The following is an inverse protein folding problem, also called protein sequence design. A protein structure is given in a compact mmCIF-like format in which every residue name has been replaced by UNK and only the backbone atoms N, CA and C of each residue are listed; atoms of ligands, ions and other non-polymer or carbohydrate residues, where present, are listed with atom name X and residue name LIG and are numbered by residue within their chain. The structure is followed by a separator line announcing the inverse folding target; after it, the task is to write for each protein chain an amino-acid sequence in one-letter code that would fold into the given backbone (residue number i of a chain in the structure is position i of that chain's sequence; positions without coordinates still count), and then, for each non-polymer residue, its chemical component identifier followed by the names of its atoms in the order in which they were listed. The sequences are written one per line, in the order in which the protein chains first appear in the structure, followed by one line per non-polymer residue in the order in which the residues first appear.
data_IF_191849847593
#
_entry.id   IF_191849847593
#
_cell.length_a   1.000
_cell.length_b   1.000
_cell.length_c   1.000
_cell.angle_alpha   90.00
_cell.angle_beta   90.00
_cell.angle_gamma   90.00
#
_symmetry.space_group_name_H-M   'P 1'
#
loop_
_entity.id
_entity.type
_entity.pdbx_description
1 polymer ?
#
# COMPACT_ATOMS: atom_id res chain seq x y z
N UNK A 1 1.92 -16.70 -31.44
CA UNK A 1 2.53 -15.11 -30.82
C UNK A 1 2.06 -14.90 -29.14
N UNK A 2 0.78 -15.73 -28.57
CA UNK A 2 0.55 -15.01 -27.29
C UNK A 2 1.61 -15.93 -26.24
N UNK A 3 2.31 -17.12 -26.40
CA UNK A 3 2.80 -18.17 -26.17
C UNK A 3 4.69 -17.16 -25.51
N UNK A 4 4.62 -16.86 -26.54
CA UNK A 4 6.03 -16.33 -26.53
C UNK A 4 6.25 -15.44 -25.70
N UNK A 5 5.05 -14.41 -25.86
CA UNK A 5 5.15 -13.02 -25.08
C UNK A 5 4.86 -13.65 -23.48
N UNK A 6 4.26 -14.30 -23.18
CA UNK A 6 4.16 -15.15 -21.69
C UNK A 6 5.43 -14.87 -21.22
N UNK A 7 6.29 -16.15 -21.97
CA UNK A 7 7.13 -16.70 -21.78
C UNK A 7 8.37 -15.61 -21.26
N UNK A 8 8.76 -14.51 -22.21
CA UNK A 8 9.44 -13.21 -22.20
C UNK A 8 9.33 -12.46 -21.21
N UNK A 9 7.79 -12.45 -20.29
CA UNK A 9 7.81 -11.26 -18.83
C UNK A 9 8.31 -12.56 -17.87
N UNK A 10 8.46 -14.40 -17.91
CA UNK A 10 8.76 -14.90 -16.97
C UNK A 10 10.51 -14.52 -17.01
N UNK A 11 11.29 -14.22 -17.95
CA UNK A 11 12.59 -13.45 -17.94
C UNK A 11 13.37 -12.17 -17.37
N UNK A 12 12.22 -11.56 -17.28
CA UNK A 12 12.28 -9.94 -16.52
C UNK A 12 12.28 -10.55 -14.80
N UNK A 13 13.43 -9.91 -14.07
CA UNK A 13 13.50 -9.95 -12.74
C UNK A 13 12.82 -8.49 -12.34
N UNK A 14 12.10 -8.60 -11.60
CA UNK A 14 11.30 -7.43 -11.56
C UNK A 14 12.26 -7.14 -10.10
N UNK A 15 12.74 -5.61 -9.85
CA UNK A 15 13.42 -5.02 -9.23
C UNK A 15 12.82 -3.60 -8.40
N UNK A 16 11.42 -3.56 -7.89
CA UNK A 16 10.66 -2.51 -7.67
C UNK A 16 11.01 -1.86 -6.39
N UNK A 17 11.30 -0.44 -6.14
CA UNK A 17 11.60 0.04 -4.89
C UNK A 17 10.52 1.11 -4.50
N UNK A 18 10.41 0.95 -2.85
CA UNK A 18 9.62 2.21 -2.39
C UNK A 18 9.72 2.54 -1.18
N UNK A 19 9.60 3.49 -1.23
CA UNK A 19 9.64 4.04 0.61
C UNK A 19 8.38 5.18 0.61
N UNK A 20 7.75 4.91 2.04
CA UNK A 20 6.55 5.37 2.64
C UNK A 20 7.05 6.44 3.92
N UNK A 21 6.76 7.58 4.23
CA UNK A 21 7.15 8.42 5.31
C UNK A 21 5.52 8.75 6.01
N UNK A 22 5.38 8.57 7.32
CA UNK A 22 4.01 9.77 7.75
C UNK A 22 4.95 10.46 8.17
N UNK A 23 4.46 11.99 7.46
CA UNK A 23 4.93 13.22 7.53
C UNK A 23 4.57 13.90 9.05
N UNK A 24 3.05 13.56 9.10
CA UNK A 24 1.99 13.97 10.07
C UNK A 24 0.59 12.80 10.24
N UNK A 25 0.40 12.90 11.31
CA UNK A 25 -0.94 12.26 12.33
C UNK A 25 -2.23 13.28 12.68
N UNK A 26 -2.89 13.56 11.35
CA UNK A 26 -3.74 14.74 11.28
C UNK A 26 -4.55 14.61 12.53
N UNK A 27 -5.30 13.43 13.00
CA UNK A 27 -6.39 13.47 14.50
C UNK A 27 -5.73 12.03 14.28
N UNK A 28 -6.03 11.59 15.64
CA UNK A 28 -6.12 10.09 16.16
C UNK A 28 -7.50 10.37 17.41
N UNK A 29 -8.60 9.97 17.03
CA UNK A 29 -9.71 10.28 17.60
C UNK A 29 -10.61 9.03 17.56
N UNK A 30 -11.06 8.62 18.97
CA UNK A 30 -12.33 7.62 18.83
C UNK A 30 -13.97 8.35 18.51
N UNK A 31 -14.33 7.32 17.84
CA UNK A 31 -15.47 7.68 16.93
C UNK A 31 -16.89 7.75 18.23
N UNK A 32 -17.68 7.99 17.68
CA UNK A 32 -19.23 7.96 18.83
C UNK A 32 -19.81 6.85 18.98
N UNK A 33 -18.90 6.02 17.90
CA UNK A 33 -19.45 4.59 18.22
C UNK A 33 -18.26 3.68 19.25
N UNK A 34 -17.45 3.92 19.29
CA UNK A 34 -16.32 3.76 19.91
C UNK A 34 -15.06 3.14 19.47
N UNK A 35 -14.98 3.58 18.26
CA UNK A 35 -13.68 2.64 17.28
C UNK A 35 -12.86 3.97 17.39
N UNK A 36 -11.78 3.01 17.24
CA UNK A 36 -10.19 4.25 17.00
C UNK A 36 -10.19 4.58 15.54
N UNK A 37 -10.10 5.74 15.56
CA UNK A 37 -10.17 6.31 13.86
C UNK A 37 -8.45 7.10 13.71
N UNK A 38 -8.01 6.90 12.91
CA UNK A 38 -7.20 7.87 12.26
C UNK A 38 -6.77 8.50 11.13
N UNK A 39 -6.49 9.60 10.91
CA UNK A 39 -6.26 10.65 9.68
C UNK A 39 -4.65 10.34 9.70
N UNK A 40 -3.71 10.18 8.55
CA UNK A 40 -2.38 10.29 8.30
C UNK A 40 -2.31 10.74 7.27
N UNK A 41 -0.96 11.95 6.74
CA UNK A 41 -0.98 12.44 6.22
C UNK A 41 0.72 11.68 5.79
N UNK A 42 0.69 10.92 4.60
CA UNK A 42 1.78 10.21 4.00
C UNK A 42 2.86 10.75 2.57
N UNK A 43 3.51 10.64 2.72
CA UNK A 43 4.56 10.91 1.12
C UNK A 43 4.95 9.52 0.96
N UNK A 44 4.92 9.02 -0.17
CA UNK A 44 4.67 7.82 -0.74
C UNK A 44 5.62 8.33 -1.80
N UNK A 45 7.01 7.57 -2.09
CA UNK A 45 8.12 7.86 -3.17
C UNK A 45 7.99 5.61 -3.28
N UNK A 46 7.94 5.95 -4.98
CA UNK A 46 7.81 4.29 -5.52
C UNK A 46 8.50 4.48 -6.78
N UNK A 47 9.05 3.31 -6.95
CA UNK A 47 9.94 3.26 -8.61
C UNK A 47 9.26 1.93 -9.06
N UNK A 48 8.60 1.31 -9.92
CA UNK A 48 7.70 0.64 -9.77
C UNK A 48 8.07 0.31 -11.42
N UNK A 49 8.76 0.76 -12.24
CA UNK A 49 9.28 0.63 -14.16
C UNK A 49 9.23 -0.46 -14.31
N UNK A 50 10.29 -1.23 -13.30
CA UNK A 50 10.59 -2.64 -13.53
C UNK A 50 9.76 -3.34 -13.60
N UNK A 51 8.78 -3.29 -13.15
CA UNK A 51 6.54 -4.09 -13.15
C UNK A 51 6.66 -4.07 -14.81
N UNK A 52 6.52 -3.32 -15.45
CA UNK A 52 6.17 -2.86 -16.70
C UNK A 52 7.03 -3.58 -17.68
N UNK A 53 6.64 -4.79 -18.38
CA UNK A 53 7.02 -5.57 -20.00
C UNK A 53 6.43 -4.73 -20.98
N UNK A 54 6.48 -5.13 -21.78
CA UNK A 54 5.54 -4.99 -22.92
C UNK A 54 4.20 -5.69 -22.85
N UNK A 55 3.95 -6.82 -22.25
CA UNK A 55 2.56 -7.44 -21.79
C UNK A 55 2.07 -6.34 -20.78
N UNK A 56 2.12 -5.56 -19.88
CA UNK A 56 1.79 -5.18 -18.67
C UNK A 56 0.93 -4.18 -19.54
N UNK A 57 -0.85 -4.60 -18.99
CA UNK A 57 -1.48 -3.40 -19.40
C UNK A 57 -1.50 -2.37 -18.42
N UNK A 58 -1.66 -2.72 -17.24
CA UNK A 58 -1.39 -1.81 -16.20
C UNK A 58 -1.32 -2.51 -14.48
N UNK A 59 -0.99 -1.22 -14.01
CA UNK A 59 -0.57 -1.67 -12.69
C UNK A 59 -1.36 -1.13 -11.76
N UNK A 60 -2.37 -2.15 -10.47
CA UNK A 60 -2.80 -1.38 -9.83
C UNK A 60 -2.37 -1.53 -8.32
N UNK A 61 -1.56 0.05 -7.27
CA UNK A 61 -0.77 0.13 -6.42
C UNK A 61 -1.84 -0.06 -5.22
N UNK A 62 -1.47 0.09 -4.43
CA UNK A 62 -2.11 0.41 -2.98
C UNK A 62 -1.17 0.65 -1.57
N UNK A 63 -1.33 1.04 -0.95
CA UNK A 63 -0.93 1.57 0.64
C UNK A 63 -1.88 0.93 0.90
N UNK A 64 -1.64 -0.24 2.57
CA UNK A 64 -2.06 -0.40 3.34
C UNK A 64 -1.82 -0.39 4.93
N UNK A 65 -1.97 -0.49 5.80
CA UNK A 65 -1.43 -0.25 7.18
C UNK A 65 -1.72 -1.66 7.88
N UNK A 66 -0.62 -2.42 8.27
CA UNK A 66 -0.60 -3.75 8.49
C UNK A 66 -0.64 -3.71 10.10
N UNK A 67 -1.39 -4.36 10.64
CA UNK A 67 -1.16 -4.72 12.08
C UNK A 67 -2.07 -5.64 12.48
N UNK A 68 -1.41 -5.91 14.26
CA UNK A 68 -1.88 -7.18 14.59
C UNK A 68 -2.92 -6.99 15.88
N UNK A 69 -3.78 -7.90 16.35
CA UNK A 69 -4.52 -7.50 17.58
C UNK A 69 -4.89 -8.84 18.52
N UNK A 70 -5.09 -8.71 19.19
CA UNK A 70 -5.37 -9.81 20.58
C UNK A 70 -6.54 -10.69 19.46
N UNK A 71 -7.37 -10.04 19.04
CA UNK A 71 -8.64 -10.98 18.17
C UNK A 71 -8.42 -11.33 16.69
N UNK A 72 -7.40 -10.27 16.46
CA UNK A 72 -6.77 -11.19 14.78
C UNK A 72 -5.68 -10.66 14.50
N UNK A 73 -4.80 -12.06 14.20
CA UNK A 73 -3.23 -11.64 13.61
C UNK A 73 -3.10 -10.92 12.29
N UNK A 74 -3.98 -10.78 11.44
CA UNK A 74 -3.27 -9.55 10.57
C UNK A 74 -4.47 -8.77 10.40
N UNK A 75 -4.84 -7.38 10.67
CA UNK A 75 -5.45 -6.52 10.21
C UNK A 75 -5.07 -5.70 9.09
N UNK A 76 -5.27 -5.43 7.65
CA UNK A 76 -5.01 -5.20 6.77
C UNK A 76 -6.40 -3.81 6.58
N UNK A 77 -5.64 -2.62 6.47
CA UNK A 77 -6.66 -1.64 5.86
C UNK A 77 -5.85 -0.52 5.01
N UNK A 78 -6.64 -0.99 3.71
CA UNK A 78 -6.28 -0.12 2.51
C UNK A 78 -6.15 1.90 3.13
N UNK A 79 -5.12 2.65 2.65
CA UNK A 79 -5.44 3.91 3.36
C UNK A 79 -5.02 4.74 1.86
N UNK A 80 -4.45 4.37 0.87
CA UNK A 80 -4.55 4.99 -0.49
C UNK A 80 -4.21 3.92 -1.71
N UNK A 81 -4.70 4.45 -3.33
CA UNK A 81 -4.37 3.73 -4.36
C UNK A 81 -4.62 3.97 -5.47
N UNK A 82 -3.91 3.65 -6.08
CA UNK A 82 -3.98 3.94 -7.71
C UNK A 82 -3.80 3.16 -8.85
N UNK A 83 -4.11 3.61 -10.18
CA UNK A 83 -3.73 2.86 -10.90
C UNK A 83 -2.76 3.47 -12.21
N UNK A 84 -1.87 2.69 -12.20
CA UNK A 84 -0.54 3.33 -13.03
C UNK A 84 -0.80 2.67 -14.24
N UNK A 85 -1.06 3.48 -15.63
CA UNK A 85 -1.78 2.78 -16.86
C UNK A 85 -0.41 2.45 -17.81
N UNK A 86 0.74 3.06 -17.51
CA UNK A 86 2.01 3.15 -18.08
C UNK A 86 3.42 3.37 -17.44
N UNK A 87 4.36 2.64 -17.97
CA UNK A 87 5.44 2.59 -17.42
C UNK A 87 6.32 4.09 -16.73
N UNK A 88 5.77 5.32 -17.50
CA UNK A 88 6.07 6.29 -17.54
C UNK A 88 5.71 7.42 -16.31
N UNK A 89 4.77 6.85 -15.88
CA UNK A 89 4.11 7.10 -14.17
C UNK A 89 4.58 6.13 -13.64
N UNK A 90 5.04 5.02 -13.63
CA UNK A 90 5.43 4.13 -12.79
C UNK A 90 6.61 4.64 -11.75
N UNK A 91 7.28 5.51 -11.44
CA UNK A 91 8.31 6.75 -10.83
C UNK A 91 7.64 7.88 -10.27
N UNK A 92 7.39 7.86 -9.31
CA UNK A 92 6.29 8.58 -8.44
C UNK A 92 6.55 9.13 -7.32
N UNK A 93 6.07 10.02 -7.19
CA UNK A 93 6.19 10.65 -6.00
C UNK A 93 5.06 11.65 -5.42
N UNK A 94 4.22 11.44 -4.22
CA UNK A 94 3.27 12.08 -3.76
C UNK A 94 3.30 11.97 -2.30
N UNK A 95 2.85 13.47 -2.06
CA UNK A 95 2.22 13.34 -0.57
C UNK A 95 0.65 13.54 -0.89
N UNK A 96 0.12 12.90 0.05
CA UNK A 96 -1.04 12.37 0.41
C UNK A 96 -1.65 12.15 2.07
N UNK A 97 -3.07 12.51 1.96
CA UNK A 97 -3.61 11.73 3.12
C UNK A 97 -4.53 10.78 3.03
N UNK A 98 -4.45 10.18 3.80
CA UNK A 98 -5.45 8.68 3.85
C UNK A 98 -6.98 8.55 2.96
N UNK A 99 -6.62 8.23 1.66
CA UNK A 99 -8.25 7.79 1.11
C UNK A 99 -9.31 7.13 1.51
N UNK A 100 -8.69 6.28 2.64
CA UNK A 100 -9.74 5.41 3.32
C UNK A 100 -9.28 5.65 4.43
N UNK A 101 -10.74 5.79 5.33
CA UNK A 101 -10.31 5.65 6.71
C UNK A 101 -9.66 4.43 7.15
N UNK A 102 -8.99 4.73 8.49
CA UNK A 102 -7.88 3.68 8.99
C UNK A 102 -9.27 4.09 10.53
N UNK A 103 -9.23 2.87 10.29
CA UNK A 103 -10.48 2.57 12.12
C UNK A 103 -10.49 0.85 12.33
N UNK A 104 -10.42 0.70 13.30
CA UNK A 104 -10.55 -0.31 14.48
C UNK A 104 -11.37 -0.20 15.60
N UNK A 105 -11.53 -1.97 15.91
CA UNK A 105 -12.86 -1.71 16.64
C UNK A 105 -11.94 -1.75 18.63
N UNK A 106 -12.74 -0.74 18.68
CA UNK A 106 -12.56 -0.38 20.12
C UNK A 106 -11.43 0.55 20.31
N UNK A 107 -10.37 0.01 21.20
CA UNK A 107 -8.80 1.19 21.57
C UNK A 107 -7.77 0.48 21.16
N UNK A 108 -8.01 -0.16 20.03
CA UNK A 108 -6.85 -1.27 19.83
C UNK A 108 -5.59 -0.21 18.96
N UNK A 109 -5.80 0.60 18.81
CA UNK A 109 -5.28 1.97 17.53
C UNK A 109 -3.93 2.52 18.69
N UNK A 110 -4.32 2.76 19.78
CA UNK A 110 -3.83 3.51 20.54
C UNK A 110 -2.16 2.77 21.26
N UNK A 111 -1.16 3.54 20.61
CA UNK A 111 0.31 2.95 20.83
C UNK A 111 0.75 2.27 20.18
N UNK A 112 -0.49 1.74 19.00
CA UNK A 112 -0.14 0.27 17.90
C UNK A 112 1.08 0.60 17.20
N UNK A 113 1.80 -0.50 17.15
CA UNK A 113 2.89 -0.29 16.36
C UNK A 113 2.32 -1.02 14.45
N UNK A 114 2.43 -0.61 13.70
CA UNK A 114 2.11 -1.16 12.51
C UNK A 114 3.40 -0.83 11.12
N UNK A 115 2.72 -1.43 10.52
CA UNK A 115 3.63 -1.81 8.72
C UNK A 115 2.98 -0.54 7.93
N UNK A 116 3.66 -0.13 7.18
CA UNK A 116 3.06 0.28 5.89
C UNK A 116 3.63 -0.83 5.12
N UNK A 117 2.68 -1.57 4.09
CA UNK A 117 2.83 -2.18 2.91
C UNK A 117 2.29 -1.86 1.68
N UNK A 118 3.37 -1.46 0.72
CA UNK A 118 2.93 -0.86 -0.62
C UNK A 118 2.80 -2.66 -1.18
N UNK A 119 1.56 -2.50 -2.04
CA UNK A 119 0.92 -3.72 -2.63
C UNK A 119 0.51 -3.40 -4.26
N UNK A 120 1.34 -4.21 -4.93
CA UNK A 120 0.89 -4.26 -6.35
C UNK A 120 0.45 -5.02 -6.91
N UNK A 121 -0.56 -5.25 -7.99
CA UNK A 121 -1.13 -6.30 -9.07
C UNK A 121 -0.33 -6.30 -9.95
N UNK A 122 0.08 -6.35 -10.93
CA UNK A 122 0.38 -6.34 -12.52
C UNK A 122 -0.55 -7.01 -13.22
N UNK A 123 -1.28 -6.25 -13.88
CA UNK A 123 -2.34 -7.01 -15.27
C UNK A 123 -1.74 -6.98 -16.20
N UNK A 124 -1.56 -7.97 -16.71
CA UNK A 124 -0.91 -8.30 -17.90
C UNK A 124 -2.67 -8.09 -19.13
N UNK A 125 -1.97 -7.67 -20.39
CA UNK A 125 -2.83 -7.71 -21.77
C UNK A 125 -3.43 -9.19 -22.13
N UNK A 126 -1.78 -10.33 -21.80
CA UNK A 126 -2.73 -11.84 -21.99
C UNK A 126 -1.98 -12.40 -20.93
N UNK A 127 -2.76 -13.49 -20.15
CA UNK A 127 -1.94 -14.05 -19.01
C UNK A 127 -2.53 -14.09 -17.64
N UNK A 128 -1.99 -14.59 -16.55
CA UNK A 128 -2.28 -14.24 -15.19
C UNK A 128 -2.27 -13.30 -14.20
N UNK A 129 -2.46 -12.50 -13.36
CA UNK A 129 -2.15 -10.92 -13.19
C UNK A 129 -1.12 -11.73 -11.87
N UNK A 130 -0.53 -11.05 -11.54
CA UNK A 130 0.78 -11.60 -10.38
C UNK A 130 0.79 -10.29 -9.00
N UNK A 131 0.65 -10.30 -8.11
CA UNK A 131 1.03 -9.99 -6.99
C UNK A 131 1.86 -9.71 -5.95
N UNK A 132 2.42 -8.89 -5.58
CA UNK A 132 3.52 -8.62 -4.66
C UNK A 132 3.54 -7.52 -4.05
N UNK A 133 4.35 -7.38 -2.61
CA UNK A 133 4.54 -6.09 -2.05
C UNK A 133 5.92 -5.87 -1.41
N UNK A 134 5.92 -4.67 -1.04
CA UNK A 134 7.11 -4.03 0.14
C UNK A 134 6.72 -4.03 1.27
N UNK A 135 7.07 -4.21 2.22
CA UNK A 135 6.73 -3.84 3.73
C UNK A 135 8.06 -2.85 4.51
N UNK A 136 7.50 -2.21 4.67
CA UNK A 136 8.36 -0.67 5.40
C UNK A 136 7.66 -0.89 6.99
N UNK A 137 8.41 -1.25 7.70
CA UNK A 137 7.90 -1.25 9.58
C UNK A 137 8.34 0.02 10.11
N UNK A 138 8.14 0.07 11.49
CA UNK A 138 8.59 0.56 12.60
C UNK A 138 7.68 2.10 12.54
N UNK A 139 6.75 2.04 12.46
CA UNK A 139 5.58 2.76 12.97
C UNK A 139 4.77 2.64 13.70
N UNK A 140 4.36 3.66 14.76
CA UNK A 140 3.93 3.69 15.88
C UNK A 140 3.31 4.75 15.75
N UNK A 141 1.30 4.36 16.16
CA UNK A 141 0.53 5.77 16.68
C UNK A 141 0.75 5.94 17.94
N UNK A 142 0.18 7.06 18.25
CA UNK A 142 0.50 7.73 19.38
C UNK A 142 -0.62 7.05 20.65
N UNK A 143 -0.19 7.96 21.83
CA UNK A 143 -0.67 6.50 23.13
C UNK A 143 -2.16 7.64 23.17
N UNK A 144 -2.20 8.47 23.02
CA UNK A 144 -2.97 9.48 23.49
C UNK A 144 -3.91 9.94 22.39
N UNK A 145 -5.05 10.55 21.93
CA UNK A 145 -6.11 11.02 21.74
C UNK A 145 -5.70 12.57 21.28
N UNK A 146 -5.60 12.98 19.69
CA UNK A 146 -5.37 13.93 19.62
C UNK A 146 -6.51 14.79 18.43
#
# INVERSE_FOLDING_TARGET
MCAMASLSDNLNSPSPTSQIQILNINWFQKQPHGNDEVSLTMNITADLQSLFTWNTKQVFVFVAAEYETPKNSLNQVSLWDAIIPTKEHANFWIQTANKYRFVDQGSNLRGKEFNLTLHWHVMPKTGKMFADKIVMSGYRLPEEYR
#
